data_IF_872327217591
#
_entry.id   IF_872327217591
#
_cell.length_a   1.000
_cell.length_b   1.000
_cell.length_c   1.000
_cell.angle_alpha   90.00
_cell.angle_beta   90.00
_cell.angle_gamma   90.00
#
_symmetry.space_group_name_H-M   'P 1'
#
loop_
_entity.id
_entity.type
_entity.pdbx_description
1 polymer ?
#
# COMPACT_ATOMS: atom_id res chain seq x y z
N UNK A 1 -17.98 24.27 -3.03
CA UNK A 1 -16.79 22.89 -3.34
C UNK A 1 -15.34 23.26 -3.06
N UNK A 2 -14.67 22.49 -3.07
CA UNK A 2 -13.30 22.36 -3.18
C UNK A 2 -12.66 21.97 -4.98
N UNK A 3 -11.71 22.89 -5.44
CA UNK A 3 -11.42 23.10 -6.75
C UNK A 3 -9.86 22.79 -6.89
N UNK A 4 -9.66 21.61 -7.69
CA UNK A 4 -7.88 20.88 -7.50
C UNK A 4 -7.39 21.11 -9.22
N UNK A 5 -6.01 21.09 -9.22
CA UNK A 5 -5.82 21.32 -10.59
C UNK A 5 -4.55 20.37 -10.44
N UNK A 6 -4.62 18.96 -11.42
CA UNK A 6 -3.24 17.63 -11.58
C UNK A 6 -2.77 18.53 -12.91
N UNK A 7 -1.18 18.75 -12.00
CA UNK A 7 -0.19 19.46 -12.72
C UNK A 7 1.07 18.32 -12.97
N UNK A 8 1.79 18.11 -14.16
CA UNK A 8 3.44 17.16 -13.91
C UNK A 8 3.86 18.17 -15.11
N UNK A 9 4.97 18.19 -14.13
CA UNK A 9 6.49 19.88 -14.12
C UNK A 9 5.57 21.01 -14.29
N UNK A 10 4.60 21.26 -13.76
CA UNK A 10 3.68 22.44 -14.25
C UNK A 10 2.94 22.51 -14.56
N UNK A 11 2.89 21.40 -15.53
CA UNK A 11 1.98 21.58 -16.90
C UNK A 11 0.40 21.01 -16.31
N UNK A 12 -0.91 21.65 -16.26
CA UNK A 12 -1.97 21.50 -15.80
C UNK A 12 -2.54 19.89 -16.78
N UNK A 13 -3.25 19.43 -16.25
CA UNK A 13 -4.31 18.56 -17.57
C UNK A 13 -5.15 17.67 -17.13
N UNK A 14 -5.88 18.12 -15.78
CA UNK A 14 -7.04 17.09 -15.52
C UNK A 14 -7.31 18.15 -13.92
N UNK A 15 -8.87 18.54 -14.22
CA UNK A 15 -9.87 19.52 -13.24
C UNK A 15 -10.00 18.18 -12.10
N UNK A 16 -10.05 18.37 -11.16
CA UNK A 16 -10.89 17.48 -9.86
C UNK A 16 -12.14 19.06 -9.04
N UNK A 17 -12.93 18.48 -9.15
CA UNK A 17 -13.85 18.93 -8.39
C UNK A 17 -14.55 18.28 -6.79
N UNK A 18 -14.57 18.46 -5.70
CA UNK A 18 -14.73 17.47 -4.46
C UNK A 18 -15.75 18.61 -4.00
N UNK A 19 -17.17 17.97 -4.10
CA UNK A 19 -17.87 18.49 -2.84
C UNK A 19 -18.37 17.27 -1.34
N UNK A 20 -18.71 17.56 -0.39
CA UNK A 20 -19.19 16.58 0.30
C UNK A 20 -19.15 15.47 0.08
N UNK A 21 -20.35 15.04 -0.95
CA UNK A 21 -21.12 13.86 -1.27
C UNK A 21 -20.67 13.10 -2.47
N UNK A 22 -19.79 13.98 -3.44
CA UNK A 22 -19.48 13.39 -4.82
C UNK A 22 -17.93 14.14 -5.51
N UNK A 23 -17.21 13.37 -6.01
CA UNK A 23 -16.25 13.83 -7.05
C UNK A 23 -16.10 13.56 -8.47
N UNK A 24 -15.90 14.72 -9.22
CA UNK A 24 -15.87 14.65 -10.46
C UNK A 24 -14.64 15.67 -10.63
N UNK A 25 -13.89 14.49 -12.03
CA UNK A 25 -13.13 15.18 -12.89
C UNK A 25 -12.88 15.03 -14.51
N UNK A 26 -12.26 15.96 -14.84
CA UNK A 26 -12.62 16.35 -16.22
C UNK A 26 -11.47 16.64 -16.89
N UNK A 27 -10.66 15.72 -17.75
CA UNK A 27 -9.25 16.33 -18.68
C UNK A 27 -9.47 17.50 -19.08
N UNK A 28 -8.42 18.08 -19.31
CA UNK A 28 -8.62 19.44 -20.12
C UNK A 28 -8.53 19.09 -21.31
N UNK A 29 -8.20 20.06 -22.38
CA UNK A 29 -8.11 19.81 -23.91
C UNK A 29 -6.85 19.30 -24.27
N UNK A 30 -6.95 18.44 -25.16
CA UNK A 30 -6.07 18.07 -26.36
C UNK A 30 -4.73 18.42 -25.88
N UNK A 31 -4.72 20.10 -26.06
CA UNK A 31 -3.47 20.84 -26.19
C UNK A 31 -2.85 20.85 -24.49
N UNK A 32 -3.06 20.54 -23.80
CA UNK A 32 -2.80 20.08 -22.74
C UNK A 32 -2.03 19.00 -22.55
N UNK A 33 -2.94 18.11 -22.37
CA UNK A 33 -2.57 16.30 -22.61
C UNK A 33 -1.20 16.43 -23.41
N UNK A 34 -1.51 16.77 -24.93
CA UNK A 34 0.22 16.85 -25.57
C UNK A 34 1.39 17.47 -25.04
N UNK A 35 1.00 18.48 -24.18
CA UNK A 35 2.26 19.62 -23.58
C UNK A 35 2.59 18.42 -22.73
N UNK A 36 1.95 18.24 -21.78
CA UNK A 36 2.19 17.41 -20.42
C UNK A 36 2.93 16.03 -21.04
N UNK A 37 2.68 15.28 -22.58
CA UNK A 37 3.58 14.17 -22.90
C UNK A 37 4.44 14.59 -23.70
N UNK A 38 4.48 15.38 -24.01
CA UNK A 38 5.84 16.37 -25.15
C UNK A 38 7.05 16.29 -23.72
N UNK A 39 6.53 16.76 -22.40
CA UNK A 39 7.66 17.30 -21.30
C UNK A 39 7.93 16.20 -20.61
N UNK A 40 7.43 14.48 -20.71
CA UNK A 40 7.89 13.42 -20.62
C UNK A 40 9.29 12.93 -20.80
N UNK A 41 9.82 13.09 -19.75
CA UNK A 41 11.52 12.38 -20.12
C UNK A 41 11.90 10.89 -20.03
N UNK A 42 12.81 10.03 -20.35
CA UNK A 42 13.08 8.67 -20.26
C UNK A 42 13.76 8.41 -18.72
N UNK A 43 12.38 7.83 -18.50
CA UNK A 43 12.51 7.56 -16.87
C UNK A 43 11.58 8.26 -15.57
N UNK A 44 11.10 9.48 -16.38
CA UNK A 44 10.10 10.04 -15.45
C UNK A 44 8.87 9.13 -15.21
N UNK A 45 8.32 9.11 -13.99
CA UNK A 45 7.25 8.45 -13.34
C UNK A 45 6.09 9.38 -13.45
N UNK A 46 5.24 9.63 -14.15
CA UNK A 46 4.19 10.45 -14.52
C UNK A 46 3.13 10.51 -13.17
N UNK A 47 2.87 9.25 -12.38
CA UNK A 47 2.45 9.00 -11.40
C UNK A 47 2.93 9.55 -10.11
N UNK A 48 4.13 9.33 -9.53
CA UNK A 48 4.88 9.85 -8.72
C UNK A 48 5.17 11.67 -8.92
N UNK A 49 5.68 12.12 -10.08
CA UNK A 49 6.06 13.34 -10.31
C UNK A 49 4.65 14.17 -10.55
N UNK A 50 3.41 13.53 -11.36
CA UNK A 50 2.22 14.26 -11.06
C UNK A 50 1.55 15.06 -9.10
N UNK A 51 1.48 16.46 -9.20
CA UNK A 51 0.92 17.21 -7.75
C UNK A 51 -0.88 17.70 -8.37
N UNK A 52 -1.50 17.38 -7.02
CA UNK A 52 -2.64 17.84 -6.88
C UNK A 52 -2.25 19.61 -6.87
N UNK A 53 -2.77 20.53 -7.25
CA UNK A 53 -2.89 21.69 -7.07
C UNK A 53 -4.30 22.89 -6.33
N UNK A 54 -4.03 23.07 -5.24
CA UNK A 54 -5.83 23.82 -4.79
C UNK A 54 -5.78 24.91 -5.14
N UNK A 55 -6.87 24.88 -6.12
CA UNK A 55 -7.43 26.33 -6.60
C UNK A 55 -8.52 27.15 -5.93
N UNK A 56 -8.47 26.49 -4.37
CA UNK A 56 -9.26 27.21 -3.57
C UNK A 56 -10.96 26.29 -3.28
N UNK A 57 -11.85 26.99 -2.23
CA UNK A 57 -13.23 26.97 -2.42
C UNK A 57 -13.65 27.33 -3.28
N UNK A 58 -14.77 26.99 -4.31
CA UNK A 58 -16.04 27.98 -5.27
C UNK A 58 -17.46 27.59 -4.99
N UNK A 59 -17.85 28.65 -5.35
CA UNK A 59 -19.35 28.46 -5.14
C UNK A 59 -20.39 28.39 -6.46
N UNK A 60 -20.80 27.65 -6.53
CA UNK A 60 -21.62 27.23 -7.74
C UNK A 60 -22.30 25.95 -7.71
N UNK A 61 -22.92 25.74 -9.25
CA UNK A 61 -23.03 24.26 -9.53
C UNK A 61 -21.83 23.52 -10.06
N UNK A 62 -21.73 22.21 -10.23
CA UNK A 62 -20.53 21.62 -10.40
C UNK A 62 -20.12 21.98 -11.56
N UNK A 63 -21.08 21.78 -12.84
CA UNK A 63 -20.90 21.90 -14.09
C UNK A 63 -20.52 23.67 -14.43
N UNK A 64 -20.83 24.95 -13.99
CA UNK A 64 -20.58 25.94 -13.83
C UNK A 64 -19.04 26.21 -13.26
N UNK A 65 -19.33 25.79 -11.94
CA UNK A 65 -17.69 25.49 -11.55
C UNK A 65 -16.41 25.04 -12.46
N UNK A 66 -16.67 23.75 -12.82
CA UNK A 66 -16.18 23.13 -13.88
C UNK A 66 -15.62 23.86 -15.00
N UNK A 67 -16.25 24.14 -15.70
CA UNK A 67 -16.20 25.28 -17.21
C UNK A 67 -15.61 26.51 -16.90
N UNK A 68 -15.93 26.68 -15.40
CA UNK A 68 -15.25 28.36 -15.28
C UNK A 68 -13.79 28.01 -15.01
N UNK A 69 -12.98 26.78 -14.03
CA UNK A 69 -12.10 26.32 -13.81
C UNK A 69 -11.25 26.39 -14.85
N UNK A 70 -12.04 25.08 -16.45
CA UNK A 70 -11.25 24.92 -17.65
C UNK A 70 -11.04 26.51 -18.38
N UNK A 71 -11.75 27.20 -18.43
CA UNK A 71 -11.68 28.79 -18.92
C UNK A 71 -10.62 29.43 -18.21
N UNK A 72 -10.44 29.36 -17.37
CA UNK A 72 -9.58 30.28 -15.87
C UNK A 72 -7.86 29.01 -16.83
N UNK A 73 -7.97 28.01 -17.00
CA UNK A 73 -6.70 27.26 -17.11
C UNK A 73 -6.39 27.56 -18.75
N UNK A 74 -7.76 27.37 -19.44
CA UNK A 74 -7.20 27.87 -20.74
C UNK A 74 -6.64 29.15 -21.47
N UNK A 75 -7.17 30.25 -20.31
CA UNK A 75 -6.48 31.55 -20.17
C UNK A 75 -5.24 32.02 -19.74
N UNK A 76 -5.04 31.19 -18.85
CA UNK A 76 -3.58 30.74 -17.79
C UNK A 76 -2.17 30.12 -18.68
N UNK A 77 -3.10 29.47 -19.39
CA UNK A 77 -1.83 28.53 -20.37
C UNK A 77 -1.90 28.77 -21.30
N UNK A 78 -1.97 29.73 -22.40
CA UNK A 78 -1.85 29.75 -23.56
C UNK A 78 -0.54 28.94 -24.21
N UNK A 79 -0.90 29.14 -26.03
CA UNK A 79 0.05 27.79 -26.26
C UNK A 79 1.57 28.35 -26.33
N UNK A 80 2.10 29.72 -26.15
CA UNK A 80 3.16 30.22 -26.11
C UNK A 80 3.44 29.79 -24.49
N UNK A 81 3.19 29.96 -23.17
CA UNK A 81 3.23 29.36 -21.60
C UNK A 81 3.13 27.79 -21.72
N UNK A 82 2.36 26.76 -22.83
CA UNK A 82 2.71 25.86 -22.53
C UNK A 82 4.09 24.82 -23.29
N UNK A 83 4.24 25.83 -24.32
CA UNK A 83 5.78 25.22 -25.03
C UNK A 83 7.00 25.64 -23.91
N UNK A 84 7.12 26.83 -23.53
CA UNK A 84 7.47 27.12 -22.42
C UNK A 84 8.07 26.18 -21.37
N UNK A 85 6.46 26.13 -20.99
CA UNK A 85 6.88 24.61 -19.81
C UNK A 85 7.27 23.31 -20.27
N UNK A 86 6.93 22.95 -21.41
CA UNK A 86 7.76 22.09 -21.97
C UNK A 86 9.22 22.15 -22.25
N UNK A 87 9.77 23.12 -22.93
CA UNK A 87 11.33 23.08 -22.83
C UNK A 87 12.04 23.40 -21.25
N UNK A 88 11.07 23.98 -20.31
CA UNK A 88 11.63 23.75 -18.69
C UNK A 88 11.70 22.71 -18.20
N UNK A 89 10.51 21.64 -18.85
CA UNK A 89 10.38 20.46 -18.54
C UNK A 89 11.62 19.63 -18.81
N UNK A 90 12.04 19.73 -20.05
CA UNK A 90 13.33 19.52 -20.80
C UNK A 90 14.61 19.68 -20.59
N UNK A 91 14.49 20.45 -20.24
CA UNK A 91 16.41 21.18 -19.77
C UNK A 91 16.48 20.65 -18.10
N UNK A 92 15.10 20.75 -17.27
CA UNK A 92 15.19 20.18 -16.11
C UNK A 92 15.54 19.00 -15.89
N UNK A 93 16.55 18.84 -15.19
CA UNK A 93 16.90 17.44 -15.00
C UNK A 93 16.37 17.33 -13.76
N UNK A 94 15.39 17.25 -13.55
CA UNK A 94 14.43 16.46 -11.99
C UNK A 94 15.04 15.20 -12.07
N UNK A 95 15.92 14.89 -12.01
CA UNK A 95 16.46 13.20 -11.40
C UNK A 95 15.66 12.78 -10.23
N UNK A 96 14.43 12.65 -10.30
CA UNK A 96 13.95 11.06 -9.21
C UNK A 96 14.77 10.60 -8.58
N UNK A 97 15.71 10.54 -7.65
CA UNK A 97 16.28 9.28 -7.28
C UNK A 97 15.73 8.32 -7.79
N UNK A 98 16.51 7.62 -8.46
CA UNK A 98 15.98 5.60 -8.35
C UNK A 98 16.50 5.58 -7.38
N UNK A 99 15.95 4.64 -6.38
CA UNK A 99 15.87 3.63 -5.29
C UNK A 99 16.91 3.00 -5.44
N UNK A 100 17.81 3.56 -5.41
CA UNK A 100 19.35 2.60 -5.49
C UNK A 100 18.76 1.65 -4.54
N UNK A 101 19.02 0.26 -4.89
CA UNK A 101 18.62 -0.68 -4.14
C UNK A 101 19.99 -1.37 -4.01
N UNK A 102 20.64 -1.73 -2.56
CA UNK A 102 21.50 -2.02 -2.29
C UNK A 102 21.55 -3.30 -1.11
N UNK A 103 22.61 -4.20 -1.05
CA UNK A 103 22.18 -5.53 -0.15
C UNK A 103 23.10 -5.14 0.79
N UNK A 104 22.55 -4.94 2.21
CA UNK A 104 23.11 -5.17 3.46
C UNK A 104 23.36 -6.22 4.29
N UNK A 105 24.85 -6.33 5.06
CA UNK A 105 25.29 -7.61 5.39
C UNK A 105 24.33 -7.48 6.93
N UNK A 106 24.14 -8.05 8.12
CA UNK A 106 24.32 -8.27 8.99
C UNK A 106 25.14 -7.59 9.85
N UNK A 107 26.68 -7.89 10.06
CA UNK A 107 27.83 -6.83 10.19
C UNK A 107 27.26 -5.19 10.05
N UNK A 108 27.57 -5.25 8.74
CA UNK A 108 26.83 -3.58 8.46
C UNK A 108 25.89 -2.47 9.12
N UNK A 109 24.94 -3.47 9.08
CA UNK A 109 23.63 -2.97 9.89
C UNK A 109 23.78 -2.99 11.92
N UNK A 110 24.53 -4.39 12.27
CA UNK A 110 24.83 -3.75 13.54
C UNK A 110 25.74 -2.67 13.67
N UNK A 111 26.92 -2.50 13.26
CA UNK A 111 27.91 -1.34 13.39
C UNK A 111 27.11 -0.41 12.90
N UNK A 112 25.98 0.04 12.79
CA UNK A 112 25.54 1.12 12.18
C UNK A 112 24.62 1.90 13.62
N UNK A 113 25.04 2.69 14.08
CA UNK A 113 24.21 3.20 15.45
C UNK A 113 23.07 3.81 15.30
N UNK A 114 22.82 4.78 14.24
CA UNK A 114 21.35 5.35 13.82
C UNK A 114 20.78 4.69 13.19
N UNK A 115 18.93 4.79 14.13
CA UNK A 115 18.37 3.63 13.72
C UNK A 115 18.06 4.52 12.55
N UNK A 116 17.89 5.81 11.96
CA UNK A 116 16.97 6.13 11.02
C UNK A 116 17.91 5.79 9.33
N UNK A 117 19.48 5.40 9.68
CA UNK A 117 20.19 4.56 8.90
C UNK A 117 20.22 3.59 8.51
N UNK A 118 19.99 2.28 10.08
CA UNK A 118 19.14 1.50 9.96
C UNK A 118 17.96 0.94 9.08
N UNK A 119 16.81 2.14 9.38
CA UNK A 119 16.20 2.19 7.93
C UNK A 119 16.10 2.58 6.94
N UNK A 120 16.90 3.27 6.83
CA UNK A 120 17.00 3.57 5.08
C UNK A 120 17.76 2.15 4.59
N UNK A 121 18.94 1.37 5.26
CA UNK A 121 19.42 0.32 4.80
C UNK A 121 17.96 -0.63 4.64
N UNK A 122 17.28 -1.14 5.46
CA UNK A 122 16.30 -2.12 5.17
C UNK A 122 14.96 -1.42 4.29
N UNK A 123 14.92 -0.42 3.96
CA UNK A 123 14.13 0.37 3.00
C UNK A 123 14.79 0.74 1.82
N UNK A 124 15.87 0.24 1.33
CA UNK A 124 17.11 0.12 -0.15
C UNK A 124 17.01 -1.12 -0.16
N UNK A 125 16.74 -2.03 0.89
CA UNK A 125 17.33 -3.89 0.74
C UNK A 125 16.32 -3.94 -0.90
N UNK A 126 17.23 -4.55 -1.34
CA UNK A 126 16.47 -5.68 -2.42
C UNK A 126 15.16 -6.60 -2.46
N UNK A 127 15.21 -7.28 -3.53
CA UNK A 127 14.29 -8.39 -2.89
C UNK A 127 14.88 -9.39 -2.31
N UNK A 128 14.55 -10.12 -0.82
CA UNK A 128 15.44 -10.69 0.05
C UNK A 128 15.62 -11.99 -0.47
N UNK A 129 16.47 -12.83 0.23
CA UNK A 129 16.45 -14.06 -0.24
C UNK A 129 16.41 -15.02 1.60
N UNK A 130 16.56 -16.31 1.21
CA UNK A 130 17.11 -17.35 2.59
C UNK A 130 18.23 -16.85 3.10
N UNK A 131 19.34 -16.82 2.69
CA UNK A 131 20.13 -16.18 3.05
C UNK A 131 20.33 -14.70 4.18
N UNK A 132 18.97 -14.44 4.20
CA UNK A 132 19.24 -13.05 4.41
C UNK A 132 18.24 -12.85 5.50
N UNK A 133 17.85 -13.97 6.45
CA UNK A 133 16.75 -14.26 7.97
C UNK A 133 17.76 -13.82 8.91
N UNK A 134 18.91 -14.07 9.12
CA UNK A 134 19.79 -13.70 9.76
C UNK A 134 20.02 -11.89 10.00
N UNK A 135 20.01 -11.47 9.19
CA UNK A 135 19.56 -9.82 9.49
C UNK A 135 18.23 -9.64 9.44
N UNK A 136 17.35 -10.19 8.91
CA UNK A 136 16.16 -9.37 9.02
C UNK A 136 15.60 -10.05 10.86
N UNK A 137 16.02 -11.26 10.96
CA UNK A 137 15.56 -11.88 12.54
C UNK A 137 15.89 -11.14 13.53
N UNK A 138 17.38 -10.41 13.19
CA UNK A 138 18.03 -9.11 13.85
C UNK A 138 16.59 -7.93 14.22
N UNK A 139 16.73 -7.78 12.61
CA UNK A 139 15.60 -6.20 12.21
C UNK A 139 14.50 -6.27 12.74
N UNK A 140 14.37 -7.71 13.52
CA UNK A 140 12.71 -8.11 14.12
C UNK A 140 12.93 -7.93 15.62
N UNK A 141 14.15 -7.29 16.22
CA UNK A 141 14.52 -7.42 17.79
C UNK A 141 15.01 -5.95 18.11
N UNK A 142 14.74 -5.26 17.08
CA UNK A 142 15.16 -3.85 17.15
C UNK A 142 13.94 -3.09 17.72
N UNK A 143 14.29 -1.92 18.39
CA UNK A 143 14.08 -1.03 19.57
C UNK A 143 12.82 -0.31 18.72
N UNK A 144 12.90 -0.02 18.28
CA UNK A 144 12.28 0.95 17.04
C UNK A 144 10.96 0.13 16.31
N UNK A 145 10.33 0.61 16.00
CA UNK A 145 8.65 -0.39 15.61
C UNK A 145 8.88 -0.33 14.26
N UNK A 146 9.49 1.25 13.59
CA UNK A 146 9.44 0.85 12.32
C UNK A 146 10.59 0.39 11.31
N UNK A 147 11.54 0.15 12.45
CA UNK A 147 12.90 -1.25 11.74
C UNK A 147 12.43 -2.49 12.19
N UNK A 148 10.99 -2.66 12.77
CA UNK A 148 10.72 -4.39 13.19
C UNK A 148 9.73 -4.60 12.35
N UNK A 149 9.02 -3.49 11.76
CA UNK A 149 7.85 -3.40 11.02
C UNK A 149 8.44 -3.80 9.38
N UNK A 150 9.70 -2.79 8.89
CA UNK A 150 10.10 -3.19 7.31
C UNK A 150 10.81 -4.32 7.38
N UNK A 151 11.60 -5.03 8.63
CA UNK A 151 11.56 -6.29 8.43
C UNK A 151 10.50 -7.68 8.43
N UNK A 152 9.98 -7.37 9.17
CA UNK A 152 8.45 -8.06 8.47
C UNK A 152 7.76 -7.84 7.18
N UNK A 153 7.87 -6.94 6.60
CA UNK A 153 7.96 -6.61 5.26
C UNK A 153 8.66 -7.07 4.47
N UNK A 154 10.18 -7.13 4.34
CA UNK A 154 11.04 -8.18 3.78
C UNK A 154 11.21 -9.40 3.83
N UNK A 155 10.65 -9.94 5.40
CA UNK A 155 10.39 -11.44 5.28
C UNK A 155 9.66 -11.40 4.50
N UNK A 156 8.02 -11.39 3.96
CA UNK A 156 7.14 -11.49 3.61
C UNK A 156 7.37 -11.87 1.98
N UNK A 157 8.52 -11.14 1.20
CA UNK A 157 9.09 -11.01 0.24
C UNK A 157 9.96 -12.15 -0.51
N UNK A 158 10.17 -13.01 0.42
CA UNK A 158 10.76 -14.61 0.53
C UNK A 158 9.74 -15.49 -0.23
N UNK A 159 8.92 -15.41 0.16
CA UNK A 159 8.19 -16.05 -0.36
C UNK A 159 8.14 -17.51 -0.44
N UNK A 160 8.84 -17.74 1.17
CA UNK A 160 8.91 -19.53 1.34
C UNK A 160 8.44 -19.48 2.48
N UNK A 161 7.74 -20.95 2.77
CA UNK A 161 7.38 -21.12 4.33
C UNK A 161 8.09 -21.19 5.39
N UNK A 162 9.74 -21.02 5.12
CA UNK A 162 10.74 -21.19 6.37
C UNK A 162 10.64 -19.66 6.57
N UNK A 163 9.78 -19.17 6.18
CA UNK A 163 9.74 -17.61 6.34
C UNK A 163 8.51 -17.73 7.74
N UNK A 164 8.06 -18.97 8.39
CA UNK A 164 6.60 -18.06 9.00
C UNK A 164 7.13 -18.25 10.24
N UNK A 165 8.12 -18.90 10.72
CA UNK A 165 8.39 -18.31 12.35
C UNK A 165 9.13 -17.46 12.55
N UNK A 166 9.63 -16.44 11.60
CA UNK A 166 9.75 -14.93 11.12
C UNK A 166 8.18 -14.28 12.00
N UNK A 167 7.38 -14.45 10.70
CA UNK A 167 6.32 -14.33 10.76
C UNK A 167 5.20 -14.33 12.41
N UNK A 168 5.70 -15.59 12.75
CA UNK A 168 4.87 -16.10 13.93
C UNK A 168 5.54 -14.92 15.17
N UNK A 169 7.00 -14.97 15.45
CA UNK A 169 7.51 -13.61 16.20
C UNK A 169 7.37 -12.63 15.91
N UNK A 170 6.79 -11.77 14.52
CA UNK A 170 5.99 -10.70 14.19
C UNK A 170 4.58 -10.70 14.84
N UNK A 171 3.91 -11.63 14.88
CA UNK A 171 2.46 -11.80 15.57
C UNK A 171 2.50 -11.63 16.77
N UNK A 172 3.74 -11.82 17.42
CA UNK A 172 4.17 -11.53 19.10
C UNK A 172 4.52 -9.93 19.45
N UNK A 173 4.63 -8.92 18.88
CA UNK A 173 5.34 -8.13 18.95
C UNK A 173 4.51 -7.07 20.02
N UNK A 174 5.16 -6.40 20.80
CA UNK A 174 4.43 -5.39 21.42
C UNK A 174 3.87 -4.17 20.96
N UNK A 175 4.43 -4.13 20.05
CA UNK A 175 3.24 -3.05 18.84
C UNK A 175 2.01 -3.60 18.06
N UNK A 176 1.34 -3.23 18.10
CA UNK A 176 -0.21 -3.97 17.28
C UNK A 176 0.01 -3.40 15.58
N UNK A 177 1.38 -2.35 15.55
CA UNK A 177 1.39 -2.02 14.16
C UNK A 177 2.29 -3.29 13.60
N UNK A 178 2.84 -4.02 14.42
CA UNK A 178 3.90 -4.69 13.66
C UNK A 178 2.91 -5.97 13.70
N UNK A 179 2.42 -6.73 14.75
CA UNK A 179 1.46 -7.80 14.62
C UNK A 179 0.58 -7.61 13.58
N UNK A 180 0.11 -6.46 13.33
CA UNK A 180 -0.93 -6.31 12.15
C UNK A 180 -0.15 -6.60 10.64
N UNK A 181 0.95 -6.07 10.70
CA UNK A 181 1.89 -6.53 9.47
C UNK A 181 1.96 -7.69 9.62
N UNK A 182 2.52 -8.25 10.49
CA UNK A 182 2.66 -9.79 9.98
C UNK A 182 1.77 -10.65 10.05
N UNK A 183 0.29 -10.01 10.26
CA UNK A 183 -1.00 -10.60 9.85
C UNK A 183 -0.95 -10.52 8.36
N UNK A 184 -0.78 -8.96 7.61
CA UNK A 184 -1.03 -8.81 6.22
C UNK A 184 0.09 -9.89 5.59
N UNK A 185 1.54 -10.10 6.16
CA UNK A 185 2.28 -11.08 5.60
C UNK A 185 1.86 -12.18 5.43
N UNK A 186 1.07 -12.63 6.18
CA UNK A 186 0.29 -14.46 6.28
C UNK A 186 -0.51 -14.33 5.05
N UNK A 187 -1.37 -13.34 5.07
CA UNK A 187 -2.38 -13.32 4.05
C UNK A 187 -1.73 -13.64 2.69
N UNK A 188 -0.96 -12.80 2.45
CA UNK A 188 -0.55 -12.97 1.17
C UNK A 188 0.09 -13.82 1.14
N UNK A 189 1.01 -13.99 1.85
CA UNK A 189 1.72 -15.47 1.47
C UNK A 189 0.39 -16.91 1.77
N UNK A 190 -0.45 -16.98 2.34
CA UNK A 190 -1.15 -17.77 2.66
C UNK A 190 -1.30 -19.13 2.71
N UNK A 191 0.03 -19.21 3.43
CA UNK A 191 0.35 -20.85 3.56
C UNK A 191 -0.40 -21.65 5.25
N UNK A 192 -0.95 -22.04 4.55
CA UNK A 192 -2.01 -22.82 5.44
C UNK A 192 -1.29 -23.62 6.89
N UNK A 193 -0.18 -23.73 6.87
CA UNK A 193 0.63 -24.04 7.78
C UNK A 193 0.75 -22.59 9.02
N UNK A 194 -0.11 -21.31 8.46
CA UNK A 194 -0.05 -20.36 9.35
C UNK A 194 -1.72 -20.45 10.49
N UNK A 195 -2.65 -21.02 9.86
CA UNK A 195 -3.76 -21.15 10.29
C UNK A 195 -3.62 -21.49 11.95
N UNK A 196 -3.32 -22.57 12.80
CA UNK A 196 -2.81 -22.48 14.09
C UNK A 196 -2.15 -21.21 14.34
N UNK A 197 -1.49 -20.50 14.28
CA UNK A 197 -0.93 -19.08 14.47
C UNK A 197 -2.64 -18.02 14.64
N UNK A 198 -2.55 -18.07 13.47
CA UNK A 198 -4.38 -16.90 13.02
C UNK A 198 -5.04 -17.46 13.86
N UNK A 199 -5.70 -18.48 14.06
CA UNK A 199 -6.90 -18.84 15.26
C UNK A 199 -6.26 -18.00 16.56
N UNK A 200 -5.20 -18.10 16.90
CA UNK A 200 -4.54 -17.36 18.36
C UNK A 200 -4.67 -15.69 18.16
N UNK A 201 -4.54 -15.40 16.97
CA UNK A 201 -4.58 -13.66 16.89
C UNK A 201 -5.69 -13.17 16.79
N UNK A 202 -7.25 -14.27 16.72
CA UNK A 202 -8.25 -13.98 17.17
C UNK A 202 -8.49 -13.07 18.60
N UNK A 203 -7.82 -13.75 19.35
CA UNK A 203 -7.71 -13.33 20.50
C UNK A 203 -6.76 -11.95 21.32
N UNK A 204 -6.09 -11.46 20.08
CA UNK A 204 -5.39 -10.15 20.45
C UNK A 204 -6.74 -8.98 20.49
N UNK A 205 -5.68 -8.43 21.56
CA UNK A 205 -6.47 -7.25 22.42
C UNK A 205 -6.88 -6.11 21.27
N UNK A 206 -5.96 -6.04 20.30
CA UNK A 206 -6.35 -4.97 19.41
C UNK A 206 -7.02 -5.25 18.17
N UNK A 207 -8.24 -5.08 17.48
CA UNK A 207 -9.35 -4.80 17.02
C UNK A 207 -8.76 -5.44 15.27
N UNK A 208 -8.00 -4.48 14.94
CA UNK A 208 -7.35 -4.85 13.53
C UNK A 208 -6.27 -5.78 13.41
N UNK A 209 -5.89 -6.68 14.41
CA UNK A 209 -4.83 -8.33 14.11
C UNK A 209 -6.21 -9.27 14.16
N UNK A 210 -7.00 -9.11 14.89
CA UNK A 210 -8.46 -9.81 14.93
C UNK A 210 -8.74 -9.98 13.31
N UNK A 211 -9.01 -8.82 12.88
CA UNK A 211 -9.44 -8.59 11.83
C UNK A 211 -8.99 -9.46 10.78
N UNK A 212 -7.47 -8.74 10.82
CA UNK A 212 -6.82 -10.06 9.96
C UNK A 212 -6.63 -11.18 10.26
N UNK A 213 -6.88 -11.82 11.38
CA UNK A 213 -6.85 -13.37 11.92
C UNK A 213 -8.13 -14.01 11.17
N UNK A 214 -9.37 -13.09 11.28
CA UNK A 214 -10.48 -13.17 10.73
C UNK A 214 -10.50 -13.67 9.29
N UNK A 215 -9.86 -12.90 8.49
CA UNK A 215 -9.85 -12.39 7.00
C UNK A 215 -9.19 -13.71 6.26
N UNK A 216 -7.77 -13.98 7.25
CA UNK A 216 -7.01 -15.49 6.92
C UNK A 216 -7.83 -16.79 7.13
N UNK A 217 -8.38 -16.57 8.20
CA UNK A 217 -9.45 -17.62 8.20
C UNK A 217 -10.25 -17.96 7.24
N UNK A 218 -11.40 -16.88 6.48
CA UNK A 218 -11.92 -16.72 5.75
C UNK A 218 -10.98 -16.93 4.24
N UNK A 219 -10.12 -16.66 4.12
CA UNK A 219 -8.98 -17.15 2.63
C UNK A 219 -8.59 -18.69 2.55
N UNK A 220 -8.05 -18.91 3.55
CA UNK A 220 -7.55 -20.33 3.89
C UNK A 220 -7.89 -21.35 4.95
N UNK A 221 -8.95 -21.05 5.80
CA UNK A 221 -8.96 -22.01 6.92
C UNK A 221 -10.55 -23.34 6.28
N UNK A 222 -10.70 -23.96 6.89
CA UNK A 222 -11.34 -25.27 6.84
C UNK A 222 -12.20 -25.58 8.18
N UNK A 223 -12.86 -26.54 8.03
CA UNK A 223 -13.98 -26.76 9.18
C UNK A 223 -12.80 -27.13 10.49
N UNK A 224 -11.95 -27.37 10.44
CA UNK A 224 -11.05 -27.46 11.68
C UNK A 224 -11.21 -26.13 12.25
N UNK A 225 -11.42 -25.11 11.88
CA UNK A 225 -10.99 -23.65 12.35
C UNK A 225 -12.28 -23.28 12.88
N UNK A 226 -14.04 -23.72 12.40
CA UNK A 226 -14.84 -23.60 12.65
C UNK A 226 -15.42 -23.28 13.91
N UNK A 227 -14.67 -23.74 14.97
CA UNK A 227 -15.01 -24.31 16.38
C UNK A 227 -14.70 -22.79 17.18
N UNK A 228 -13.74 -22.53 16.98
CA UNK A 228 -12.41 -21.19 16.94
C UNK A 228 -13.18 -19.65 16.48
N UNK A 229 -13.49 -19.82 15.34
CA UNK A 229 -14.18 -18.85 14.48
C UNK A 229 -15.87 -18.41 15.46
N UNK A 230 -16.56 -19.66 15.75
CA UNK A 230 -17.43 -19.74 16.36
C UNK A 230 -17.35 -18.89 17.99
N UNK A 231 -16.45 -19.07 18.54
CA UNK A 231 -16.36 -18.88 20.19
C UNK A 231 -15.62 -17.19 19.94
N UNK A 232 -15.32 -16.32 18.83
CA UNK A 232 -15.09 -15.60 18.55
C UNK A 232 -16.56 -14.57 17.74
N UNK A 233 -17.74 -15.38 17.28
CA UNK A 233 -18.42 -14.36 16.66
C UNK A 233 -19.36 -13.22 17.24
N UNK A 234 -18.96 -13.24 18.21
CA UNK A 234 -19.73 -12.06 19.07
C UNK A 234 -18.38 -10.98 19.56
N UNK A 235 -17.69 -10.73 18.47
CA UNK A 235 -16.53 -9.23 18.77
C UNK A 235 -16.83 -8.48 18.38
N UNK A 236 -16.70 -7.42 19.70
CA UNK A 236 -16.95 -6.12 20.29
C UNK A 236 -17.02 -5.35 19.07
N UNK A 237 -15.82 -5.75 18.15
CA UNK A 237 -15.74 -4.80 16.68
C UNK A 237 -16.83 -4.91 15.66
N UNK A 238 -17.27 -4.29 15.29
CA UNK A 238 -18.58 -5.11 13.95
C UNK A 238 -17.38 -5.23 12.95
N UNK A 239 -16.88 -4.63 12.31
CA UNK A 239 -16.13 -4.86 11.06
C UNK A 239 -15.11 -6.30 11.34
N UNK A 240 -14.67 -6.86 12.78
CA UNK A 240 -14.34 -8.21 13.12
C UNK A 240 -15.59 -9.37 13.31
N UNK A 241 -16.67 -9.00 13.47
CA UNK A 241 -17.17 -9.61 13.53
C UNK A 241 -17.88 -10.31 12.27
N UNK A 242 -18.32 -9.19 11.51
CA UNK A 242 -18.74 -9.21 9.90
C UNK A 242 -17.83 -10.24 9.06
N UNK A 243 -16.48 -10.24 9.25
CA UNK A 243 -15.52 -11.02 8.63
C UNK A 243 -15.70 -12.19 9.48
N UNK A 244 -15.77 -12.32 10.99
CA UNK A 244 -16.04 -14.12 11.21
C UNK A 244 -17.31 -14.40 10.63
N UNK A 245 -18.12 -13.94 10.50
CA UNK A 245 -19.49 -14.37 10.21
C UNK A 245 -19.62 -14.87 8.66
N UNK A 246 -18.56 -14.15 7.86
CA UNK A 246 -18.02 -15.08 6.63
C UNK A 246 -17.51 -15.65 6.68
N UNK A 247 -16.43 -15.80 7.51
CA UNK A 247 -15.50 -17.13 6.92
C UNK A 247 -16.21 -18.32 7.66
N UNK A 248 -17.41 -18.27 8.66
CA UNK A 248 -18.10 -19.61 9.23
C UNK A 248 -19.14 -19.52 7.82
N UNK A 249 -19.63 -18.71 7.61
CA UNK A 249 -20.86 -19.25 6.29
C UNK A 249 -20.62 -19.99 5.21
N UNK A 250 -19.01 -18.98 4.99
CA UNK A 250 -18.21 -19.64 3.91
C UNK A 250 -17.86 -21.25 3.86
N UNK A 251 -17.52 -21.65 5.61
CA UNK A 251 -17.02 -22.99 5.82
C UNK A 251 -17.98 -23.75 5.97
N UNK A 252 -19.33 -23.59 6.59
CA UNK A 252 -20.36 -23.99 6.76
C UNK A 252 -21.18 -24.62 5.07
N UNK A 253 -21.10 -23.96 4.36
CA UNK A 253 -21.68 -23.83 3.34
C UNK A 253 -20.65 -24.59 1.60
N UNK A 254 -19.89 -25.24 2.65
CA UNK A 254 -19.05 -26.44 2.03
C UNK A 254 -18.03 -25.43 0.77
N UNK A 255 -17.81 -24.46 0.90
CA UNK A 255 -16.96 -23.08 0.22
C UNK A 255 -15.87 -23.23 0.25
N UNK A 256 -15.15 -24.04 -0.90
CA UNK A 256 -13.49 -24.10 -0.62
C UNK A 256 -12.83 -23.00 -0.41
N UNK A 257 -12.03 -22.67 0.53
CA UNK A 257 -10.70 -21.98 0.67
C UNK A 257 -10.45 -21.07 -0.64
N UNK A 258 -10.92 -19.92 -1.10
CA UNK A 258 -10.40 -19.61 -2.30
C UNK A 258 -9.17 -19.09 -2.48
N UNK A 259 -8.17 -19.12 -1.32
CA UNK A 259 -6.69 -18.65 -0.86
C UNK A 259 -6.90 -16.93 -1.17
N UNK A 260 -5.63 -16.30 -0.85
CA UNK A 260 -5.85 -15.06 -0.91
C UNK A 260 -5.72 -14.30 -2.77
N UNK A 261 -6.89 -13.11 -2.21
CA UNK A 261 -6.87 -13.00 -3.84
C UNK A 261 -5.49 -12.37 -4.66
N UNK A 262 -4.40 -12.67 -4.37
CA UNK A 262 -3.12 -12.58 -5.21
C UNK A 262 -3.18 -14.03 -5.53
N UNK A 263 -3.27 -15.42 -4.47
CA UNK A 263 -3.42 -16.87 -5.00
C UNK A 263 -4.67 -16.76 -6.24
N UNK A 264 -5.74 -16.27 -6.09
CA UNK A 264 -6.60 -15.76 -7.10
C UNK A 264 -5.82 -15.60 -8.60
N UNK A 265 -5.44 -13.94 -8.46
CA UNK A 265 -4.94 -13.48 -9.63
C UNK A 265 -3.52 -14.34 -10.36
N UNK A 266 -3.36 -14.83 -9.56
CA UNK A 266 -1.90 -16.27 -10.04
C UNK A 266 -2.07 -17.65 -10.51
N UNK A 267 -3.46 -17.95 -10.01
CA UNK A 267 -3.89 -19.53 -10.13
C UNK A 267 -4.73 -19.18 -11.76
N UNK A 268 -5.35 -18.05 -12.15
CA UNK A 268 -5.97 -17.38 -12.94
C UNK A 268 -4.99 -17.03 -14.51
N UNK A 269 -3.64 -17.09 -13.89
CA UNK A 269 -2.98 -17.19 -15.56
C UNK A 269 -2.15 -18.22 -15.87
N UNK A 270 -2.81 -19.71 -14.98
CA UNK A 270 -2.25 -20.27 -15.83
C UNK A 270 -3.31 -21.76 -16.31
#
# INVERSE_FOLDING_TARGET
>A
MKAEILKFKDIPYQIKLTTPTEEVRRQLEDRFIEAMTAAQQPGDNVVFLRKWHTLGIRYGTLEEIMDEVEEEMQALYPDNALQQLVERAQQTTDIVPQKAYYHVTLADYEQTADWKERLRMLTAFPKPTEADYPLLAYALTEDKVQLRREAVVLLSMIESKETLPYLYRGLEDKSPAVRRTAGDALSDLGYAEALPAMVRALDDPHKIVRWRAAMFLFDEGGVEQLAALKAHQDDAAYEVRLQIEMAITRIEQGEAALGSVWKQIANRKR
#
